data_IF_985748758342
#
_entry.id   IF_985748758342
#
_cell.length_a   1.000
_cell.length_b   1.000
_cell.length_c   1.000
_cell.angle_alpha   90.00
_cell.angle_beta   90.00
_cell.angle_gamma   90.00
#
_symmetry.space_group_name_H-M   'P 1'
#
loop_
_entity.id
_entity.type
_entity.pdbx_description
1 polymer ?
#
# COMPACT_ATOMS: atom_id res chain seq x y z
N UNK A 1 16.43 17.66 2.29
CA UNK A 1 15.51 17.06 1.62
C UNK A 1 13.99 17.17 2.49
N UNK A 2 13.46 17.15 1.65
CA UNK A 2 11.69 17.51 2.03
C UNK A 2 11.75 16.60 3.17
N UNK A 3 10.80 16.56 4.45
CA UNK A 3 10.64 15.99 5.42
C UNK A 3 9.90 14.31 4.91
N UNK A 4 8.86 15.08 4.27
CA UNK A 4 7.88 13.96 3.75
C UNK A 4 7.75 13.62 1.77
N UNK A 5 8.55 12.55 1.95
CA UNK A 5 8.50 12.52 0.22
C UNK A 5 7.43 11.43 -0.55
N UNK A 6 7.13 11.77 -1.53
CA UNK A 6 5.87 11.07 -2.47
C UNK A 6 6.61 10.10 -3.42
N UNK A 7 5.99 8.50 -3.37
CA UNK A 7 5.88 7.45 -4.61
C UNK A 7 4.86 7.08 -4.81
N UNK A 8 4.43 6.47 -5.57
CA UNK A 8 3.55 6.23 -6.09
C UNK A 8 3.18 4.58 -6.32
N UNK A 9 2.57 3.87 -6.00
CA UNK A 9 1.96 2.37 -6.54
C UNK A 9 2.13 2.27 -8.40
N UNK A 10 2.65 1.18 -8.22
CA UNK A 10 3.18 0.55 -9.84
C UNK A 10 2.30 0.30 -10.29
N UNK A 11 1.36 -0.40 -9.78
CA UNK A 11 -0.03 -1.25 -10.65
C UNK A 11 -1.04 -0.65 -11.43
N UNK A 12 -0.48 0.54 -11.90
CA UNK A 12 -1.59 1.27 -12.49
C UNK A 12 -0.65 1.94 -13.58
N UNK A 13 0.20 1.33 -14.21
CA UNK A 13 1.29 1.39 -15.26
C UNK A 13 0.35 1.14 -16.99
N UNK A 14 -0.43 0.04 -16.54
CA UNK A 14 -1.43 -0.03 -17.78
C UNK A 14 -2.71 0.50 -17.82
N UNK A 15 -3.64 1.07 -16.88
CA UNK A 15 -4.56 1.74 -16.60
C UNK A 15 -5.09 2.68 -17.62
N UNK A 16 -4.42 3.45 -17.59
CA UNK A 16 -4.85 4.74 -18.86
C UNK A 16 -5.67 4.38 -19.92
N UNK A 17 -5.59 3.19 -20.16
CA UNK A 17 -6.22 2.42 -21.57
C UNK A 17 -7.16 1.61 -21.33
N UNK A 18 -7.56 1.39 -20.42
CA UNK A 18 -9.25 0.61 -20.06
C UNK A 18 -9.73 1.12 -18.74
N UNK A 19 -10.82 1.08 -19.36
CA UNK A 19 -12.01 1.78 -18.48
C UNK A 19 -12.39 0.17 -17.81
N UNK A 20 -12.15 0.62 -16.09
CA UNK A 20 -12.49 -0.69 -15.30
C UNK A 20 -13.82 -0.63 -14.88
N UNK A 21 -14.86 -1.55 -15.12
CA UNK A 21 -15.94 -1.19 -15.06
C UNK A 21 -16.46 -1.75 -13.42
N UNK A 22 -15.39 -2.56 -12.79
CA UNK A 22 -15.68 -2.80 -11.04
C UNK A 22 -14.20 -2.57 -10.74
N UNK A 23 -13.97 -2.28 -9.58
CA UNK A 23 -12.78 -3.10 -8.41
C UNK A 23 -12.78 -4.46 -8.90
N UNK A 24 -13.41 -5.30 -8.57
CA UNK A 24 -13.22 -6.63 -8.72
C UNK A 24 -12.13 -6.94 -9.86
N UNK A 25 -12.53 -6.70 -11.22
CA UNK A 25 -12.04 -7.05 -12.32
C UNK A 25 -10.52 -6.18 -12.59
N UNK A 26 -10.27 -5.18 -11.92
CA UNK A 26 -8.76 -4.68 -11.33
C UNK A 26 -8.15 -5.51 -11.06
N UNK A 27 -8.78 -6.59 -9.80
CA UNK A 27 -7.59 -7.06 -8.97
C UNK A 27 -7.39 -8.27 -9.89
N UNK A 28 -8.40 -9.20 -10.52
CA UNK A 28 -8.73 -10.43 -10.85
C UNK A 28 -8.34 -10.39 -12.34
N UNK A 29 -8.76 -9.49 -13.09
CA UNK A 29 -8.43 -9.70 -14.60
C UNK A 29 -6.74 -10.57 -15.36
N UNK A 30 -7.43 -11.30 -15.85
CA UNK A 30 -6.03 -12.00 -16.43
C UNK A 30 -4.74 -11.02 -17.15
N UNK A 31 -4.35 -10.15 -16.46
CA UNK A 31 -3.00 -9.01 -17.25
C UNK A 31 -2.29 -9.93 -17.85
N UNK A 32 -2.60 -10.61 -18.83
CA UNK A 32 -1.89 -11.18 -19.94
C UNK A 32 -1.61 -10.30 -20.82
N UNK A 33 -1.78 -8.93 -20.78
CA UNK A 33 -1.08 -7.92 -22.04
C UNK A 33 -0.46 -7.58 -21.33
N UNK A 34 0.94 -8.12 -22.37
CA UNK A 34 2.52 -7.82 -21.71
C UNK A 34 2.62 -5.86 -21.53
N UNK A 35 2.67 -5.52 -20.44
CA UNK A 35 3.27 -4.07 -20.59
C UNK A 35 4.77 -4.03 -21.21
N UNK A 36 4.33 -2.87 -22.26
CA UNK A 36 5.58 -2.38 -22.69
C UNK A 36 7.01 -1.80 -22.38
N UNK A 37 8.14 -1.89 -22.80
CA UNK A 37 9.05 -0.90 -21.93
C UNK A 37 8.70 0.30 -22.24
N UNK A 38 7.67 0.74 -23.21
CA UNK A 38 7.26 1.91 -23.37
C UNK A 38 6.33 2.28 -22.00
N UNK A 39 5.71 1.54 -21.79
CA UNK A 39 4.61 2.18 -20.45
C UNK A 39 5.08 2.59 -19.30
N UNK A 40 6.65 1.73 -18.88
CA UNK A 40 7.26 2.31 -18.00
C UNK A 40 8.04 3.23 -18.21
N UNK A 41 8.49 3.34 -19.22
CA UNK A 41 9.25 4.40 -19.95
C UNK A 41 8.45 5.90 -19.52
N UNK A 42 6.57 5.67 -19.73
CA UNK A 42 5.96 6.70 -19.83
C UNK A 42 5.72 7.46 -18.38
N UNK A 43 5.23 6.05 -17.64
CA UNK A 43 4.88 5.89 -16.16
C UNK A 43 6.01 7.02 -15.27
N UNK A 44 7.18 6.68 -15.19
CA UNK A 44 8.55 6.98 -15.20
C UNK A 44 8.70 8.38 -15.12
N UNK A 45 8.65 8.69 -16.20
CA UNK A 45 8.11 10.01 -17.08
C UNK A 45 7.53 11.19 -16.28
N UNK A 46 6.10 10.83 -16.10
CA UNK A 46 4.86 11.53 -16.04
C UNK A 46 5.29 11.94 -14.20
N UNK A 47 5.61 10.57 -13.37
CA UNK A 47 5.81 10.69 -12.21
C UNK A 47 6.98 11.69 -11.96
N UNK A 48 8.00 11.14 -12.47
CA UNK A 48 8.94 12.78 -12.19
C UNK A 48 8.77 14.02 -12.44
N UNK A 49 7.94 14.07 -13.55
CA UNK A 49 7.85 15.64 -13.73
C UNK A 49 6.55 16.26 -13.33
N UNK A 50 5.61 15.46 -12.59
CA UNK A 50 4.70 15.81 -11.69
C UNK A 50 5.39 16.04 -9.94
N UNK A 51 6.90 15.27 -9.98
CA UNK A 51 7.44 15.61 -8.83
C UNK A 51 7.32 14.69 -7.88
N UNK A 52 7.44 13.56 -8.17
CA UNK A 52 6.99 11.95 -7.56
C UNK A 52 8.36 11.37 -7.92
N UNK A 53 9.23 10.98 -6.82
CA UNK A 53 10.29 10.93 -6.64
C UNK A 53 10.30 9.40 -6.21
N UNK A 54 9.14 8.54 -6.13
CA UNK A 54 9.72 7.29 -5.64
C UNK A 54 8.42 6.38 -6.28
N UNK A 55 8.95 5.20 -6.91
CA UNK A 55 7.93 3.77 -7.01
C UNK A 55 7.79 2.96 -6.32
N UNK A 56 6.68 2.38 -5.33
CA UNK A 56 6.43 1.56 -5.17
C UNK A 56 6.18 0.10 -5.70
N UNK A 57 7.18 -0.99 -5.64
CA UNK A 57 6.41 -2.37 -6.75
C UNK A 57 5.65 -3.19 -6.16
N UNK A 58 4.58 -3.61 -6.96
CA UNK A 58 3.50 -4.92 -6.73
C UNK A 58 4.26 -6.43 -7.19
N UNK A 59 3.91 -7.09 -6.66
CA UNK A 59 4.43 -8.51 -6.64
C UNK A 59 4.25 -8.82 -8.39
N UNK A 60 3.27 -8.48 -9.02
CA UNK A 60 3.00 -8.79 -10.28
C UNK A 60 3.33 -8.31 -11.55
N UNK A 61 4.37 -7.00 -10.59
CA UNK A 61 4.99 -6.49 -11.86
C UNK A 61 6.03 -6.73 -12.42
N UNK A 62 6.42 -8.04 -11.29
CA UNK A 62 7.93 -8.65 -11.91
C UNK A 62 7.81 -9.76 -12.64
N UNK A 63 6.17 -9.98 -13.62
CA UNK A 63 6.10 -10.76 -14.57
C UNK A 63 6.10 -9.73 -15.97
N UNK A 64 6.19 -8.34 -15.60
CA UNK A 64 6.96 -7.52 -16.52
C UNK A 64 7.77 -6.98 -16.57
N UNK A 65 8.71 -6.82 -15.23
CA UNK A 65 10.15 -6.40 -15.18
C UNK A 65 11.41 -7.32 -15.21
N UNK A 66 11.04 -8.65 -14.94
CA UNK A 66 12.01 -9.71 -15.53
C UNK A 66 12.18 -10.10 -16.74
N UNK A 67 10.81 -10.12 -17.77
CA UNK A 67 11.18 -10.23 -18.88
C UNK A 67 11.66 -9.02 -19.64
N UNK A 68 11.52 -8.31 -19.21
CA UNK A 68 11.86 -6.52 -19.93
C UNK A 68 13.14 -5.92 -19.72
N UNK A 69 13.39 -5.83 -18.15
CA UNK A 69 14.65 -5.89 -18.22
C UNK A 69 15.62 -6.32 -17.43
N UNK A 70 15.34 -7.41 -17.55
CA UNK A 70 16.22 -8.89 -17.62
C UNK A 70 16.54 -9.07 -15.62
N UNK A 71 17.00 -7.82 -14.76
CA UNK A 71 16.62 -8.28 -13.39
C UNK A 71 16.14 -7.02 -12.60
N UNK A 72 16.00 -6.84 -11.22
CA UNK A 72 15.66 -5.97 -10.32
C UNK A 72 16.67 -4.60 -10.65
N UNK A 73 17.69 -5.13 -10.71
CA UNK A 73 18.91 -4.05 -10.60
C UNK A 73 18.73 -3.06 -11.47
N UNK A 74 18.73 -3.88 -13.10
CA UNK A 74 18.67 -2.96 -14.08
C UNK A 74 17.01 -2.37 -14.37
N UNK A 75 15.88 -2.79 -13.39
CA UNK A 75 14.94 -1.88 -13.22
C UNK A 75 14.98 -0.54 -12.50
N UNK A 76 16.04 -0.85 -11.57
CA UNK A 76 16.21 0.21 -10.90
C UNK A 76 16.97 1.39 -11.27
N UNK A 77 18.00 0.44 -12.62
CA UNK A 77 18.69 1.54 -12.97
C UNK A 77 18.33 2.48 -14.01
N UNK A 78 17.22 1.96 -14.42
CA UNK A 78 16.65 2.47 -15.48
C UNK A 78 15.51 3.52 -14.95
N UNK A 79 14.81 3.46 -13.55
CA UNK A 79 13.99 4.09 -13.02
C UNK A 79 14.78 5.34 -12.12
N UNK A 80 16.22 4.95 -11.86
CA UNK A 80 16.63 6.51 -11.47
C UNK A 80 17.63 7.21 -12.91
N UNK A 81 17.24 6.73 -13.89
CA UNK A 81 17.68 7.57 -15.17
C UNK A 81 16.54 8.81 -15.17
N UNK A 82 15.31 7.99 -15.01
CA UNK A 82 13.89 9.04 -15.16
C UNK A 82 14.04 10.18 -13.44
N UNK A 83 14.67 9.79 -12.90
CA UNK A 83 14.52 10.57 -11.12
C UNK A 83 13.34 9.93 -10.16
N UNK A 84 13.39 8.78 -10.73
CA UNK A 84 12.34 7.84 -9.65
C UNK A 84 13.39 6.83 -9.25
N UNK A 85 13.37 6.47 -7.43
CA UNK A 85 13.78 5.65 -7.02
C UNK A 85 12.27 4.47 -6.42
N UNK A 86 13.46 3.38 -6.56
CA UNK A 86 11.82 2.57 -6.03
C UNK A 86 12.25 2.27 -4.35
N UNK A 87 11.22 2.61 -3.79
CA UNK A 87 11.38 2.56 -2.46
C UNK A 87 10.92 1.49 -1.82
N UNK A 88 10.43 0.33 -2.25
CA UNK A 88 10.06 -0.53 -1.46
C UNK A 88 8.99 -1.56 -2.59
N UNK A 89 8.03 -2.38 -2.23
CA UNK A 89 7.25 -3.44 -2.35
C UNK A 89 6.30 -3.66 -1.70
N UNK A 90 5.25 -3.80 -2.27
CA UNK A 90 3.61 -4.54 -1.11
C UNK A 90 4.23 -6.25 -1.59
N UNK A 91 3.83 -6.60 -0.42
CA UNK A 91 3.88 -8.06 -0.54
C UNK A 91 2.12 -8.64 0.14
N UNK A 92 1.99 -9.67 0.01
CA UNK A 92 0.69 -10.65 0.66
C UNK A 92 1.50 -11.67 1.12
N UNK A 93 0.98 -11.57 2.25
CA UNK A 93 1.97 -12.96 2.79
C UNK A 93 0.76 -14.17 2.79
N UNK A 94 1.15 -15.23 1.98
CA UNK A 94 -0.15 -16.35 2.12
C UNK A 94 -0.36 -16.54 3.70
N UNK A 95 -1.71 -16.80 3.84
CA UNK A 95 -1.76 -17.81 4.82
C UNK A 95 -1.33 -17.86 6.36
N UNK A 96 -0.73 -16.71 6.60
CA UNK A 96 -0.26 -16.66 7.82
C UNK A 96 -0.81 -16.81 8.95
N UNK A 97 -2.23 -16.93 8.80
CA UNK A 97 -2.94 -17.41 10.12
C UNK A 97 -3.10 -18.95 10.50
N UNK A 98 -3.28 -19.68 9.53
CA UNK A 98 -2.73 -21.01 9.00
C UNK A 98 -1.37 -21.39 9.60
N UNK A 99 -1.55 -22.17 11.11
CA UNK A 99 -0.02 -22.77 11.59
C UNK A 99 0.38 -24.04 10.67
N UNK A 100 0.25 -24.60 10.02
CA UNK A 100 0.46 -25.55 8.82
C UNK A 100 1.17 -25.04 7.71
N UNK A 101 1.23 -23.58 7.35
CA UNK A 101 1.86 -22.62 6.35
C UNK A 101 2.92 -21.69 7.20
N UNK A 102 3.03 -21.64 8.37
CA UNK A 102 4.31 -21.62 8.89
C UNK A 102 5.40 -21.10 8.54
N UNK A 103 6.06 -21.96 7.96
CA UNK A 103 7.45 -21.86 6.87
C UNK A 103 7.42 -21.16 5.64
N UNK A 104 6.41 -21.67 5.14
CA UNK A 104 6.20 -21.34 3.83
C UNK A 104 5.85 -19.92 3.53
N UNK A 105 4.86 -19.24 4.82
CA UNK A 105 4.90 -17.84 4.64
C UNK A 105 5.74 -17.09 5.08
N UNK A 106 6.85 -17.46 6.22
CA UNK A 106 7.90 -16.99 6.37
C UNK A 106 9.02 -16.70 5.09
N UNK A 107 9.31 -17.75 4.49
CA UNK A 107 10.14 -18.17 3.66
C UNK A 107 9.56 -17.09 2.82
N UNK A 108 8.68 -17.32 1.82
CA UNK A 108 8.05 -16.10 0.94
C UNK A 108 8.06 -14.71 1.54
N UNK A 109 7.82 -14.23 2.79
CA UNK A 109 8.68 -13.13 3.31
C UNK A 109 9.54 -12.42 3.24
N UNK A 110 10.71 -13.42 3.48
CA UNK A 110 12.38 -13.38 3.05
C UNK A 110 12.64 -13.41 1.67
N UNK A 111 12.00 -13.81 1.05
CA UNK A 111 12.16 -14.01 -0.46
C UNK A 111 11.46 -12.53 -1.19
N UNK A 112 10.72 -12.30 -0.42
CA UNK A 112 10.38 -10.49 -0.80
C UNK A 112 11.37 -9.34 -0.36
N UNK A 113 11.62 -9.57 0.72
CA UNK A 113 13.26 -8.85 1.28
C UNK A 113 14.13 -8.92 0.51
N UNK A 114 14.58 -10.17 0.17
CA UNK A 114 15.70 -10.07 -0.50
C UNK A 114 15.71 -9.40 -2.11
N UNK A 115 14.25 -9.67 -2.11
CA UNK A 115 13.83 -8.85 -3.97
C UNK A 115 13.89 -6.99 -3.81
N UNK A 116 13.55 -7.00 -2.59
CA UNK A 116 13.32 -5.62 -2.39
C UNK A 116 14.73 -5.07 -2.16
N UNK A 117 15.86 -6.01 -1.88
CA UNK A 117 16.86 -5.35 -1.79
C UNK A 117 17.88 -4.92 -2.57
N UNK A 118 17.54 -5.92 -3.66
CA UNK A 118 18.03 -6.08 -5.19
C UNK A 118 17.46 -4.66 -5.96
N UNK A 119 15.92 -4.33 -5.68
CA UNK A 119 15.39 -2.94 -5.85
C UNK A 119 16.34 -1.74 -5.66
N UNK A 120 17.19 -2.04 -4.37
CA UNK A 120 17.90 -1.07 -3.84
C UNK A 120 16.75 -0.37 -2.92
N UNK A 121 15.43 -0.78 -2.67
CA UNK A 121 14.17 -0.35 -1.64
C UNK A 121 14.42 -0.84 -0.22
N UNK A 122 13.92 -0.20 0.69
CA UNK A 122 13.99 -0.68 2.31
C UNK A 122 12.41 -0.49 3.01
N UNK A 123 11.62 -0.42 2.34
CA UNK A 123 10.23 -0.77 2.75
C UNK A 123 9.42 -1.77 1.71
N UNK A 124 8.65 -2.88 3.13
CA UNK A 124 7.78 -4.15 2.64
C UNK A 124 6.76 -3.41 3.38
N UNK A 125 5.71 -3.37 2.53
CA UNK A 125 3.85 -2.91 2.77
C UNK A 125 3.32 -4.50 2.53
N UNK A 126 2.98 -5.16 3.46
CA UNK A 126 2.09 -5.71 3.90
C UNK A 126 1.35 -6.46 4.05
N UNK A 127 0.06 -7.01 3.14
CA UNK A 127 -0.85 -7.13 3.99
C UNK A 127 -1.08 -8.61 4.63
N UNK A 128 -0.84 -9.25 6.34
CA UNK A 128 -0.73 -9.95 7.09
C UNK A 128 -1.33 -11.43 6.28
N UNK A 129 -2.56 -11.47 5.70
CA UNK A 129 -3.28 -12.56 4.74
C UNK A 129 -3.88 -12.44 3.40
N UNK A 130 -3.61 -12.85 3.05
CA UNK A 130 -4.50 -13.11 1.24
C UNK A 130 -5.63 -13.60 1.45
N UNK A 131 -6.37 -14.00 2.66
CA UNK A 131 -7.33 -14.15 2.76
C UNK A 131 -8.54 -12.65 2.11
N UNK A 132 -9.18 -12.73 0.80
CA UNK A 132 -9.64 -11.42 0.48
C UNK A 132 -11.18 -11.79 0.12
N UNK A 133 -11.94 -11.27 0.55
CA UNK A 133 -13.23 -11.30 0.33
C UNK A 133 -14.22 -12.77 0.86
N UNK A 134 -14.97 -11.68 1.96
CA UNK A 134 -15.87 -13.28 2.06
C UNK A 134 -15.30 -13.95 3.24
N UNK A 135 -14.13 -13.59 3.79
CA UNK A 135 -13.26 -14.53 4.91
C UNK A 135 -13.46 -14.32 6.21
N UNK A 136 -14.40 -13.43 6.89
CA UNK A 136 -15.16 -12.96 8.21
C UNK A 136 -13.55 -12.69 8.56
N UNK A 137 -13.65 -12.40 10.45
CA UNK A 137 -13.04 -11.88 11.10
C UNK A 137 -12.02 -13.24 11.16
N UNK A 138 -10.55 -13.11 12.14
CA UNK A 138 -9.96 -14.51 12.34
C UNK A 138 -10.09 -14.59 14.08
N UNK A 139 -10.27 -15.56 14.23
CA UNK A 139 -9.94 -15.82 15.75
C UNK A 139 -8.47 -15.36 15.84
N UNK A 140 -8.70 -15.21 17.85
CA UNK A 140 -7.70 -14.97 18.21
C UNK A 140 -6.36 -15.67 18.19
N UNK A 141 -6.73 -17.02 18.16
CA UNK A 141 -5.59 -17.83 17.61
C UNK A 141 -4.57 -17.22 16.67
N UNK A 142 -5.33 -17.16 15.70
CA UNK A 142 -5.20 -16.65 14.30
C UNK A 142 -4.38 -15.95 13.96
N UNK A 143 -5.22 -14.60 14.48
CA UNK A 143 -4.39 -13.12 14.37
C UNK A 143 -2.96 -13.35 15.51
N UNK A 144 -2.83 -14.32 16.30
CA UNK A 144 -1.34 -14.42 16.74
C UNK A 144 -0.28 -15.26 16.16
N UNK A 145 -0.86 -16.01 15.50
CA UNK A 145 -0.27 -16.93 14.62
C UNK A 145 0.32 -15.90 13.48
N UNK A 146 -0.31 -15.02 13.13
CA UNK A 146 -0.35 -13.87 12.02
C UNK A 146 1.01 -13.00 12.62
N UNK A 147 1.17 -12.80 14.05
CA UNK A 147 1.95 -11.98 14.28
C UNK A 147 3.17 -12.63 14.70
N UNK A 148 2.86 -13.86 14.61
CA UNK A 148 4.42 -14.53 15.25
C UNK A 148 4.97 -14.60 13.20
N UNK A 149 4.27 -14.58 12.34
CA UNK A 149 4.95 -14.82 11.53
C UNK A 149 5.80 -13.01 11.22
N UNK A 150 4.68 -12.54 10.55
CA UNK A 150 5.27 -10.99 10.77
C UNK A 150 6.56 -10.67 11.95
N UNK A 151 6.65 -11.29 13.46
CA UNK A 151 7.83 -10.87 13.58
C UNK A 151 8.81 -11.74 13.57
N UNK A 152 8.85 -12.82 12.55
CA UNK A 152 9.80 -13.63 11.99
C UNK A 152 10.50 -13.17 10.67
N UNK A 153 9.30 -12.40 9.82
CA UNK A 153 9.98 -11.88 8.69
C UNK A 153 10.39 -10.36 9.06
N UNK A 154 9.92 -9.94 10.42
CA UNK A 154 10.80 -8.49 10.35
C UNK A 154 11.87 -8.82 11.01
N UNK A 155 12.42 -9.61 11.70
CA UNK A 155 13.54 -9.94 12.63
C UNK A 155 14.73 -9.73 10.79
N UNK A 156 14.29 -10.76 10.25
CA UNK A 156 15.29 -11.20 8.77
C UNK A 156 15.34 -9.54 7.94
N UNK A 157 13.92 -8.58 7.95
CA UNK A 157 13.96 -7.78 7.16
C UNK A 157 14.61 -6.46 7.65
N UNK A 158 14.56 -6.41 8.91
CA UNK A 158 15.68 -5.36 10.08
C UNK A 158 17.35 -5.41 10.07
N UNK A 159 17.47 -6.96 9.74
CA UNK A 159 18.73 -7.30 9.22
C UNK A 159 19.41 -7.06 7.74
N UNK A 160 18.50 -6.85 7.18
CA UNK A 160 18.60 -6.37 6.22
C UNK A 160 18.31 -4.91 5.41
N UNK A 161 17.97 -4.03 6.61
CA UNK A 161 17.82 -2.91 6.17
C UNK A 161 16.61 -2.82 5.76
N UNK A 162 15.44 -3.30 5.88
CA UNK A 162 14.34 -3.16 5.66
C UNK A 162 13.14 -2.77 6.31
N UNK A 163 12.46 -2.25 6.45
CA UNK A 163 11.08 -1.91 7.55
C UNK A 163 9.78 -2.87 6.84
N UNK A 164 9.46 -3.57 7.59
CA UNK A 164 8.06 -4.04 6.75
C UNK A 164 7.15 -3.23 8.11
N UNK A 165 5.73 -3.21 7.02
CA UNK A 165 4.95 -2.14 7.55
C UNK A 165 3.70 -2.92 7.40
N UNK A 166 2.95 -3.41 8.50
CA UNK A 166 1.15 -4.25 8.35
C UNK A 166 0.39 -2.58 7.98
N UNK A 167 0.11 -3.47 6.11
CA UNK A 167 -0.92 -2.25 5.52
C UNK A 167 -2.64 -2.60 5.85
N UNK A 168 -3.44 -2.09 6.27
CA UNK A 168 -4.84 -1.96 7.00
C UNK A 168 -5.47 -2.06 5.51
N UNK A 169 -6.60 -3.50 5.35
CA UNK A 169 -7.76 -3.55 3.90
C UNK A 169 -8.65 -4.21 4.77
N UNK A 170 -9.95 -3.40 4.16
CA UNK A 170 -11.22 -3.11 4.64
C UNK A 170 -11.85 -4.72 4.35
N UNK A 171 -11.28 -5.59 3.16
CA UNK A 171 -12.03 -6.66 2.68
C UNK A 171 -11.31 -7.64 2.66
N UNK A 172 -9.56 -7.32 3.58
CA UNK A 172 -9.25 -8.70 4.19
C UNK A 172 -9.73 -9.03 5.34
N UNK A 173 -9.22 -10.51 5.76
CA UNK A 173 -9.38 -11.39 7.06
C UNK A 173 -9.35 -10.48 8.73
N UNK A 174 -8.14 -9.85 8.13
CA UNK A 174 -7.44 -8.25 9.64
C UNK A 174 -8.26 -7.38 8.71
N UNK A 175 -9.79 -7.49 9.47
CA UNK A 175 -10.32 -5.71 9.54
C UNK A 175 -10.44 -5.76 10.92
N UNK A 176 -11.37 -4.76 11.25
CA UNK A 176 -12.19 -4.41 12.57
C UNK A 176 -12.27 -6.10 12.97
N UNK A 177 -12.65 -6.93 14.47
CA UNK A 177 -11.71 -5.64 15.37
C UNK A 177 -10.01 -6.20 15.33
N UNK A 178 -9.63 -7.61 14.62
CA UNK A 178 -8.43 -7.81 14.54
C UNK A 178 -7.25 -7.07 14.60
N UNK A 179 -7.11 -6.05 13.31
CA UNK A 179 -6.07 -5.20 13.45
C UNK A 179 -5.18 -4.68 14.54
N UNK A 180 -5.82 -4.38 15.53
CA UNK A 180 -5.39 -3.13 16.38
C UNK A 180 -4.77 -4.64 17.11
N UNK A 181 -5.62 -5.59 17.50
CA UNK A 181 -4.82 -6.77 18.06
C UNK A 181 -3.57 -7.11 17.26
N UNK A 182 -3.54 -7.48 16.40
CA UNK A 182 -2.72 -7.77 15.43
C UNK A 182 -0.79 -6.84 15.61
N UNK A 183 -1.88 -5.59 15.77
CA UNK A 183 -0.54 -4.66 15.82
C UNK A 183 0.31 -4.74 17.17
N UNK A 184 -0.57 -4.82 18.49
CA UNK A 184 -0.43 -4.80 19.62
C UNK A 184 0.20 -6.38 19.93
N UNK A 185 0.09 -7.52 19.08
CA UNK A 185 0.76 -8.61 19.05
C UNK A 185 2.22 -9.27 18.19
N UNK A 186 2.38 -7.79 17.71
CA UNK A 186 3.88 -7.74 16.99
C UNK A 186 4.98 -7.06 17.82
N UNK A 187 5.78 -7.50 17.44
CA UNK A 187 7.50 -6.65 18.08
C UNK A 187 7.56 -5.37 17.15
N UNK A 188 7.28 -3.89 18.09
CA UNK A 188 7.48 -2.79 18.07
C UNK A 188 8.66 -2.51 16.96
N UNK A 189 10.09 -2.92 17.44
CA UNK A 189 11.31 -2.66 16.66
C UNK A 189 11.40 -3.65 15.81
N UNK A 190 11.11 -4.87 15.10
CA UNK A 190 10.65 -5.33 13.94
C UNK A 190 9.33 -5.18 12.98
N UNK A 191 8.13 -4.83 13.60
CA UNK A 191 7.16 -4.78 12.37
C UNK A 191 6.56 -3.66 12.86
N UNK A 192 6.42 -2.40 11.46
CA UNK A 192 5.75 -1.42 11.61
C UNK A 192 4.40 -1.20 11.19
N UNK A 193 4.25 0.28 10.45
CA UNK A 193 2.44 -0.17 10.36
C UNK A 193 2.87 0.58 8.91
N UNK A 194 1.59 0.83 7.87
CA UNK A 194 1.38 1.29 6.48
C UNK A 194 -0.36 1.60 6.70
N UNK A 195 -0.29 2.59 7.00
CA UNK A 195 -1.90 3.16 6.89
C UNK A 195 -2.49 3.51 5.36
N UNK A 196 -3.02 2.76 4.67
CA UNK A 196 -3.89 3.24 4.32
C UNK A 196 -5.13 3.88 4.56
N UNK A 197 -5.21 5.43 4.24
CA UNK A 197 -5.67 6.17 4.60
C UNK A 197 -7.16 6.13 4.25
N UNK A 198 -7.63 5.68 3.11
CA UNK A 198 -8.99 5.13 2.74
C UNK A 198 -9.83 4.20 3.50
N UNK A 199 -8.70 3.22 3.47
CA UNK A 199 -9.21 2.14 3.69
C UNK A 199 -9.73 1.79 5.19
N UNK A 200 -8.63 2.63 6.40
CA UNK A 200 -8.81 2.30 7.51
C UNK A 200 -10.18 3.01 8.32
N UNK A 201 -10.56 4.53 7.52
CA UNK A 201 -11.91 4.93 7.30
C UNK A 201 -13.23 4.11 7.08
N UNK A 202 -12.61 3.42 6.01
CA UNK A 202 -13.85 2.20 5.46
C UNK A 202 -14.10 0.92 6.44
N UNK A 203 -12.86 0.76 7.02
CA UNK A 203 -12.70 -0.44 7.96
C UNK A 203 -13.52 0.48 9.15
N UNK A 204 -13.77 1.71 9.47
CA UNK A 204 -14.57 2.50 10.53
C UNK A 204 -13.41 2.93 11.78
N UNK A 205 -12.62 2.78 11.19
CA UNK A 205 -11.44 3.59 12.48
C UNK A 205 -11.43 5.11 12.05
N UNK A 206 -11.07 6.06 13.33
CA UNK A 206 -10.84 7.12 13.00
C UNK A 206 -9.39 7.78 12.66
N UNK A 207 -9.03 8.00 11.40
CA UNK A 207 -8.07 8.29 10.93
C UNK A 207 -6.76 9.38 12.01
N UNK A 208 -7.39 10.01 12.76
CA UNK A 208 -6.77 10.92 13.54
C UNK A 208 -5.97 9.96 14.81
N UNK A 209 -7.10 9.43 15.31
CA UNK A 209 -6.93 8.59 16.93
C UNK A 209 -6.14 7.69 16.36
N UNK A 210 -6.44 6.63 15.21
CA UNK A 210 -5.61 5.58 15.02
C UNK A 210 -3.74 6.14 14.52
N UNK A 211 -3.73 7.22 13.75
CA UNK A 211 -2.29 7.59 13.70
C UNK A 211 -2.14 7.92 14.83
N UNK A 212 -2.30 9.43 15.99
CA UNK A 212 -2.01 9.55 17.48
C UNK A 212 -1.46 8.36 18.36
N UNK A 213 -2.66 7.30 18.37
CA UNK A 213 -2.21 6.15 19.14
C UNK A 213 -1.02 4.90 18.80
N UNK A 214 -0.71 4.98 17.24
CA UNK A 214 0.28 4.55 16.66
C UNK A 214 1.31 4.69 16.30
N UNK A 215 1.44 6.46 15.97
CA UNK A 215 2.44 7.40 15.05
C UNK A 215 3.76 7.01 15.43
N UNK A 216 4.49 6.22 16.70
CA UNK A 216 5.57 5.84 17.06
C UNK A 216 6.24 4.40 16.27
N UNK A 217 4.81 3.89 15.52
CA UNK A 217 5.17 2.44 14.65
C UNK A 217 4.72 2.74 13.52
N UNK A 218 4.41 4.05 12.96
CA UNK A 218 4.17 4.38 11.43
C UNK A 218 5.40 4.09 10.23
N UNK A 219 5.58 3.46 9.54
CA UNK A 219 6.71 3.41 8.41
C UNK A 219 6.50 4.33 6.79
N UNK A 220 4.67 3.74 6.80
CA UNK A 220 4.44 4.21 5.14
C UNK A 220 3.41 5.21 5.69
N UNK A 221 2.67 5.28 4.53
CA UNK A 221 1.32 5.71 3.77
C UNK A 221 1.08 5.05 2.33
N UNK A 222 -0.29 4.41 2.64
CA UNK A 222 -0.71 4.49 1.62
C UNK A 222 -2.13 5.50 1.10
N UNK A 223 -1.37 6.89 0.70
CA UNK A 223 -2.33 7.96 0.53
C UNK A 223 -3.32 8.03 -0.38
N UNK A 224 -4.82 7.86 0.11
CA UNK A 224 -5.86 7.81 -0.65
C UNK A 224 -6.99 8.42 -0.15
N UNK A 225 -7.67 8.95 -0.99
CA UNK A 225 -9.16 10.27 -0.23
C UNK A 225 -10.64 8.98 -0.69
N UNK A 226 -11.40 8.74 0.64
CA UNK A 226 -12.37 8.38 0.27
C UNK A 226 -14.01 9.07 1.19
N UNK A 227 -15.12 8.63 0.19
CA UNK A 227 -16.43 9.62 0.54
C UNK A 227 -16.74 8.06 1.81
N UNK A 228 -16.75 7.40 1.61
CA UNK A 228 -16.63 6.01 2.32
C UNK A 228 -16.54 6.17 3.92
N UNK A 229 -17.49 5.19 5.14
CA UNK A 229 -17.11 5.23 6.10
C UNK A 229 -17.67 4.38 7.19
N UNK A 230 -17.29 3.54 7.62
CA UNK A 230 -17.42 2.49 8.45
C UNK A 230 -18.70 1.96 7.80
N UNK A 231 -18.01 1.02 6.44
CA UNK A 231 -18.85 0.14 5.92
C UNK A 231 -19.13 -1.12 7.13
N UNK A 232 -20.69 -1.69 6.74
CA UNK A 232 -21.41 -2.72 7.74
C UNK A 232 -20.20 -4.16 7.87
N UNK A 233 -20.52 -4.70 8.49
CA UNK A 233 -19.55 -5.88 8.48
C UNK A 233 -20.52 -6.86 7.36
N UNK A 234 -21.64 -6.98 7.00
CA UNK A 234 -22.35 -7.33 5.67
C UNK A 234 -21.27 -6.96 4.38
N UNK A 235 -20.89 -6.17 4.32
CA UNK A 235 -20.15 -5.53 3.18
C UNK A 235 -19.11 -5.69 3.46
N UNK A 236 -17.81 -5.41 4.40
CA UNK A 236 -16.55 -5.91 4.70
C UNK A 236 -16.50 -7.34 4.30
N UNK A 237 -17.35 -8.09 4.83
CA UNK A 237 -16.67 -9.69 4.99
C UNK A 237 -17.77 -10.00 3.30
N UNK A 238 -18.03 -9.46 2.75
CA UNK A 238 -18.87 -9.64 1.14
C UNK A 238 -17.98 -10.47 0.23
N UNK A 239 -18.39 -11.70 -0.04
CA UNK A 239 -17.53 -12.28 -1.70
C UNK A 239 -17.71 -11.50 -2.61
N UNK A 240 -18.78 -10.75 -2.71
CA UNK A 240 -19.41 -9.07 -3.90
C UNK A 240 -18.95 -8.09 -3.36
N UNK A 241 -17.56 -7.85 -4.05
CA UNK A 241 -17.85 -6.61 -2.88
C UNK A 241 -18.40 -5.25 -3.94
N UNK A 242 -19.31 -5.51 -5.22
CA UNK A 242 -20.01 -5.37 -6.07
C UNK A 242 -21.02 -4.37 -5.64
N UNK A 243 -21.30 -5.51 -4.75
CA UNK A 243 -22.67 -4.73 -3.87
C UNK A 243 -22.79 -3.66 -3.32
N UNK A 244 -21.24 -3.36 -2.60
CA UNK A 244 -21.27 -2.18 -1.76
C UNK A 244 -21.10 -0.50 -3.00
N UNK A 245 -21.11 -1.08 -4.11
CA UNK A 245 -21.07 0.08 -5.11
C UNK A 245 -22.00 0.63 -5.82
N UNK A 246 -23.34 1.63 -5.35
CA UNK A 246 -23.70 2.47 -5.74
C UNK A 246 -23.69 3.29 -7.17
N UNK A 247 -22.48 2.91 -7.46
CA UNK A 247 -21.81 2.99 -8.89
C UNK A 247 -20.84 4.29 -8.28
N UNK A 248 -20.30 4.29 -7.23
CA UNK A 248 -19.69 5.57 -6.90
C UNK A 248 -18.07 4.91 -6.34
N UNK A 249 -16.68 5.57 -6.66
CA UNK A 249 -15.53 4.99 -5.99
C UNK A 249 -15.19 4.91 -5.41
N UNK A 250 -14.88 3.78 -4.47
CA UNK A 250 -14.43 3.50 -2.99
C UNK A 250 -13.39 5.14 -2.17
N UNK A 251 -12.11 4.14 -3.63
CA UNK A 251 -10.94 5.51 -3.38
C UNK A 251 -10.88 6.41 -4.55
N UNK A 252 -10.56 7.91 -3.76
CA UNK A 252 -10.26 9.04 -4.51
C UNK A 252 -9.37 9.57 -4.28
N UNK A 253 -8.80 10.57 -5.09
CA UNK A 253 -7.54 11.36 -4.94
C UNK A 253 -7.28 12.18 -3.76
N UNK A 254 -6.60 12.16 -3.33
CA UNK A 254 -6.41 13.15 -2.00
C UNK A 254 -7.13 14.20 -2.21
N UNK A 255 -7.94 14.72 -1.40
CA UNK A 255 -8.67 15.92 -1.39
C UNK A 255 -9.55 15.95 -2.33
N UNK A 256 -10.28 14.86 -2.50
CA UNK A 256 -11.71 14.66 -3.40
C UNK A 256 -12.72 13.88 -2.55
N UNK A 257 -12.51 13.28 -1.31
CA UNK A 257 -13.21 12.40 -0.70
C UNK A 257 -13.25 13.15 0.61
N UNK A 258 -13.46 12.87 1.97
CA UNK A 258 -14.28 13.89 3.14
C UNK A 258 -13.02 13.25 4.23
N UNK A 259 -12.37 13.04 4.23
CA UNK A 259 -10.90 12.63 4.97
C UNK A 259 -10.09 14.02 5.78
N UNK A 260 -10.08 13.97 6.72
CA UNK A 260 -9.32 15.37 7.24
C UNK A 260 -7.81 15.23 7.08
N UNK A 261 -7.47 15.15 6.07
CA UNK A 261 -6.39 14.89 5.42
C UNK A 261 -5.52 16.11 5.65
N UNK A 262 -5.29 17.11 6.07
CA UNK A 262 -5.63 18.42 6.87
C UNK A 262 -5.18 18.07 8.10
N UNK A 263 -5.51 17.58 8.86
CA UNK A 263 -5.65 17.14 10.32
C UNK A 263 -4.43 16.03 10.29
N UNK A 264 -4.49 15.04 9.54
CA UNK A 264 -3.26 14.19 9.35
C UNK A 264 -2.18 15.00 9.35
N UNK A 265 -1.82 15.81 8.30
CA UNK A 265 -0.88 16.37 8.21
C UNK A 265 -0.51 17.57 9.46
N UNK A 266 -1.24 18.13 10.12
CA UNK A 266 -0.84 18.71 11.41
C UNK A 266 -0.41 18.19 12.32
N UNK A 267 -1.28 17.04 12.37
CA UNK A 267 -0.39 15.45 13.59
C UNK A 267 0.57 14.85 13.08
N UNK A 268 1.08 15.11 11.86
CA UNK A 268 2.48 14.45 11.23
C UNK A 268 3.57 15.53 11.54
N UNK A 269 3.01 16.43 11.83
CA UNK A 269 4.00 17.94 11.57
C UNK A 269 4.55 17.86 13.54
N UNK A 270 3.11 17.57 14.06
CA UNK A 270 3.40 17.43 15.72
C UNK A 270 4.52 16.32 15.91
N UNK A 271 4.34 14.92 15.28
CA UNK A 271 5.13 13.93 15.77
C UNK A 271 6.34 13.97 15.08
N UNK A 272 6.46 14.60 14.08
CA UNK A 272 7.59 14.45 13.50
C UNK A 272 7.78 13.26 12.17
N UNK A 273 6.90 13.23 12.01
CA UNK A 273 7.12 12.43 10.47
C UNK A 273 7.91 12.54 9.74
N UNK A 274 8.55 11.57 9.29
CA UNK A 274 9.99 11.52 7.97
C UNK A 274 10.16 9.94 7.60
N UNK A 275 9.22 10.13 6.18
CA UNK A 275 9.40 8.99 5.33
C UNK A 275 8.32 9.15 3.57
N UNK A 276 8.21 7.92 3.29
CA UNK A 276 7.78 7.92 2.01
C UNK A 276 6.28 8.02 2.28
N UNK A 277 5.16 8.67 1.43
CA UNK A 277 3.89 8.33 1.26
C UNK A 277 3.79 8.16 -0.08
N UNK A 278 3.39 6.82 -0.24
CA UNK A 278 2.65 6.11 -1.61
C UNK A 278 2.03 6.81 -1.74
N UNK A 279 1.21 7.11 -3.07
CA UNK A 279 -0.18 7.46 -3.71
C UNK A 279 -0.66 6.37 -4.43
N UNK A 280 -2.26 5.81 -4.27
CA UNK A 280 -2.59 5.13 -4.78
C UNK A 280 -3.93 5.49 -5.54
N UNK A 281 -4.13 5.13 -6.80
CA UNK A 281 -5.42 5.52 -7.55
C UNK A 281 -6.03 4.40 -8.12
N UNK A 282 -6.61 3.42 -7.21
CA UNK A 282 -7.28 2.51 -7.25
C UNK A 282 -8.58 3.24 -8.53
N UNK A 283 -9.10 2.35 -8.91
CA UNK A 283 -10.01 2.63 -9.62
C UNK A 283 -9.99 3.82 -10.69
N UNK A 284 -9.09 4.90 -10.72
CA UNK A 284 -8.79 6.23 -11.49
C UNK A 284 -9.27 5.60 -12.55
N UNK A 285 -10.14 6.46 -13.43
CA UNK A 285 -10.25 6.60 -15.24
C UNK A 285 -9.13 7.00 -15.69
N UNK A 286 -8.41 8.18 -15.43
CA UNK A 286 -7.42 8.90 -16.21
C UNK A 286 -5.90 9.18 -14.67
N UNK A 287 -5.58 8.14 -15.14
CA UNK A 287 -3.83 8.23 -13.79
C UNK A 287 -3.57 9.57 -14.03
N UNK A 288 -3.13 9.95 -15.12
CA UNK A 288 -2.17 11.00 -15.45
C UNK A 288 -2.66 12.83 -14.73
N UNK A 289 -4.24 12.44 -15.37
CA UNK A 289 -5.05 13.22 -14.37
C UNK A 289 -5.23 13.66 -12.82
N UNK A 290 -5.62 11.97 -11.88
CA UNK A 290 -5.43 11.91 -10.89
C UNK A 290 -3.99 11.98 -10.04
N UNK A 291 -2.60 11.78 -10.74
CA UNK A 291 -1.42 12.32 -10.73
C UNK A 291 -1.51 13.71 -10.06
N UNK A 292 -1.19 14.51 -11.62
CA UNK A 292 -1.79 16.15 -11.51
C UNK A 292 -2.45 16.79 -10.31
N UNK A 293 -3.86 16.36 -10.46
CA UNK A 293 -4.59 16.40 -9.23
C UNK A 293 -3.90 16.57 -7.99
N UNK A 294 -3.47 15.37 -7.67
CA UNK A 294 -3.09 14.88 -6.34
C UNK A 294 -1.60 16.21 -5.83
N UNK A 295 -0.71 15.83 -6.97
CA UNK A 295 0.19 16.98 -6.91
C UNK A 295 -0.25 18.28 -6.52
N UNK A 296 -1.39 18.88 -6.99
CA UNK A 296 -1.79 20.25 -7.36
C UNK A 296 -2.02 20.06 -5.16
N UNK A 297 -2.75 19.47 -5.14
CA UNK A 297 -3.51 19.09 -3.66
C UNK A 297 -2.47 19.13 -2.63
N UNK A 298 -1.40 18.50 -2.92
CA UNK A 298 -0.24 17.95 -2.18
C UNK A 298 0.76 19.61 -2.02
N UNK A 299 0.69 20.11 -3.02
CA UNK A 299 1.48 21.47 -2.86
C UNK A 299 0.81 22.44 -2.14
N UNK A 300 -0.14 22.51 -2.57
CA UNK A 300 -1.06 23.89 -2.33
C UNK A 300 -1.85 23.80 -0.64
N UNK A 301 -2.21 22.41 -0.29
CA UNK A 301 -3.32 22.40 0.50
C UNK A 301 -2.74 21.52 1.82
N UNK A 302 -1.64 20.89 1.16
CA UNK A 302 -0.77 20.00 2.28
C UNK A 302 0.24 19.87 2.88
N UNK A 303 1.47 20.22 1.96
CA UNK A 303 2.85 20.87 2.31
C UNK A 303 2.83 21.96 3.45
N UNK A 304 2.26 22.73 2.69
CA UNK A 304 2.19 23.92 3.26
C UNK A 304 1.79 24.08 5.53
N UNK A 305 1.24 23.09 4.91
CA UNK A 305 0.75 22.55 6.94
C UNK A 305 2.16 21.72 7.41
N UNK A 306 2.59 21.38 6.65
CA UNK A 306 3.81 20.13 7.36
C UNK A 306 5.19 21.26 7.08
N UNK A 307 5.04 22.02 5.99
CA UNK A 307 6.47 23.04 5.82
C UNK A 307 6.55 24.18 6.96
#
# INVERSE_FOLDING_TARGET
MPNIQYANMSHWKSIPFKQIDNFRDFYYEDKTNSAYYSDWDNILKYQSALGFNGIEIAPWDMADILPLFGSPENFTAFAKDRGVEVIGMFHGAHASHDVSHFDEAVQSGREAVDTIVRFGGTYMNTCPTQNYFGCGPLSREEVQQCAKVMNEIGRYATDKGVKIGLHNEFFCAINLPNHRELIESTDPKLVHYCIDTAQISIMGEDLLTFYNDYHDRISTFHLKDTASSALPDSVRYSQDPEITDDGTRWFWEPGKGTLDLKGLYRALKEHGFKGWMSIEYDGSPDLLASMAMTRYYLDNELRPIYD
#
